data_IF_396518157891
#
_entry.id   IF_396518157891
#
_cell.length_a   1.000
_cell.length_b   1.000
_cell.length_c   1.000
_cell.angle_alpha   90.00
_cell.angle_beta   90.00
_cell.angle_gamma   90.00
#
_symmetry.space_group_name_H-M   'P 1'
#
loop_
_entity.id
_entity.type
_entity.pdbx_description
1 polymer ?
#
# COMPACT_ATOMS: atom_id res chain seq x y z
N UNK A 1 10.46 -7.92 -23.26
CA UNK A 1 10.82 -7.82 -22.41
C UNK A 1 9.95 -7.59 -20.58
N UNK A 2 10.72 -7.85 -19.75
CA UNK A 2 10.09 -7.62 -18.28
C UNK A 2 10.46 -6.34 -17.56
N UNK A 3 8.84 -5.69 -17.87
CA UNK A 3 9.35 -4.42 -16.96
C UNK A 3 8.62 -4.05 -15.12
N UNK A 4 9.79 -4.85 -14.53
CA UNK A 4 9.83 -4.65 -13.00
C UNK A 4 8.63 -3.76 -12.67
N UNK A 5 7.55 -3.70 -11.71
CA UNK A 5 7.46 -1.86 -11.44
C UNK A 5 7.28 -2.71 -9.62
N UNK A 6 7.43 -3.76 -9.21
CA UNK A 6 7.59 -4.19 -7.83
C UNK A 6 8.37 -5.41 -7.96
N UNK A 7 9.71 -5.41 -6.69
CA UNK A 7 10.59 -7.04 -6.24
C UNK A 7 10.96 -6.84 -5.40
N UNK A 8 10.57 -7.82 -4.44
CA UNK A 8 11.05 -8.19 -3.41
C UNK A 8 12.05 -9.50 -3.27
N UNK A 9 13.15 -8.83 -2.96
CA UNK A 9 14.05 -9.96 -3.09
C UNK A 9 14.38 -10.39 -1.47
N UNK A 10 14.32 -11.52 -1.31
CA UNK A 10 15.12 -12.55 -0.33
C UNK A 10 14.17 -12.01 1.09
N UNK A 11 12.90 -11.34 1.42
CA UNK A 11 12.11 -10.46 2.46
C UNK A 11 11.81 -11.16 3.24
N UNK A 12 12.16 -10.88 4.27
CA UNK A 12 11.52 -11.66 5.75
C UNK A 12 10.70 -10.56 6.19
N UNK A 13 9.57 -10.77 7.12
CA UNK A 13 8.47 -10.27 8.00
C UNK A 13 8.69 -10.51 9.72
N UNK A 14 9.56 -10.42 10.59
CA UNK A 14 8.89 -10.65 11.84
C UNK A 14 8.33 -9.76 12.68
N UNK A 15 7.49 -10.35 13.54
CA UNK A 15 6.75 -9.38 14.75
C UNK A 15 6.84 -10.34 15.96
N UNK A 16 7.37 -9.04 16.91
CA UNK A 16 7.64 -9.70 18.20
C UNK A 16 6.57 -9.99 18.73
N UNK A 17 5.71 -11.18 19.27
CA UNK A 17 5.07 -10.99 20.44
C UNK A 17 4.67 -10.40 21.65
N UNK A 18 4.17 -9.60 22.53
CA UNK A 18 4.35 -8.97 23.91
C UNK A 18 3.53 -10.25 24.69
N UNK A 19 5.14 -10.38 25.69
CA UNK A 19 4.44 -11.22 26.66
C UNK A 19 5.66 -12.29 27.61
N UNK A 20 5.60 -12.75 28.33
CA UNK A 20 6.38 -13.86 28.94
C UNK A 20 6.99 -14.87 28.11
N UNK A 21 8.12 -14.75 27.53
CA UNK A 21 8.14 -15.64 26.85
C UNK A 21 8.00 -15.43 25.47
N UNK A 22 8.51 -14.02 24.87
CA UNK A 22 8.42 -13.32 23.75
C UNK A 22 8.85 -14.25 21.87
N UNK A 23 7.91 -14.80 21.80
CA UNK A 23 7.49 -15.43 20.55
C UNK A 23 8.06 -14.88 18.92
N UNK A 24 8.67 -14.84 18.34
CA UNK A 24 8.63 -14.00 16.97
C UNK A 24 7.76 -14.96 16.02
N UNK A 25 6.77 -14.18 15.40
CA UNK A 25 5.86 -14.82 14.75
C UNK A 25 6.53 -13.66 13.50
N UNK A 26 6.96 -14.89 12.40
CA UNK A 26 6.75 -14.66 11.05
C UNK A 26 6.18 -15.01 10.08
N UNK A 27 5.77 -13.47 9.60
CA UNK A 27 4.37 -13.14 8.88
C UNK A 27 4.79 -13.45 7.11
N UNK A 28 6.10 -12.94 6.99
CA UNK A 28 6.66 -13.47 5.56
C UNK A 28 8.12 -13.69 5.58
N UNK A 29 8.05 -15.05 5.36
CA UNK A 29 9.16 -15.57 5.40
C UNK A 29 10.27 -16.25 3.69
N UNK A 30 11.41 -15.36 3.42
CA UNK A 30 11.90 -15.55 2.48
C UNK A 30 11.18 -15.60 1.18
N UNK A 31 10.37 -14.27 0.94
CA UNK A 31 9.96 -14.00 -0.53
C UNK A 31 10.86 -12.99 -1.34
N UNK A 32 11.08 -13.76 -2.30
CA UNK A 32 11.50 -13.31 -3.77
C UNK A 32 10.27 -13.60 -4.94
N UNK A 33 10.16 -12.57 -5.30
CA UNK A 33 8.82 -12.31 -6.45
C UNK A 33 9.03 -11.14 -7.34
N UNK A 34 8.26 -11.30 -8.38
CA UNK A 34 8.53 -9.88 -9.35
C UNK A 34 7.12 -9.66 -9.78
N UNK A 35 6.75 -8.52 -10.24
CA UNK A 35 5.05 -8.03 -10.47
C UNK A 35 5.87 -6.71 -11.46
N UNK A 36 5.41 -7.66 -12.45
CA UNK A 36 5.43 -6.13 -14.23
C UNK A 36 4.82 -5.44 -13.98
N UNK A 37 4.92 -4.21 -14.56
CA UNK A 37 4.01 -2.96 -15.02
C UNK A 37 2.95 -3.66 -15.79
N UNK A 38 1.60 -3.25 -15.49
CA UNK A 38 0.22 -3.67 -16.82
C UNK A 38 -0.09 -5.09 -15.66
N UNK A 39 0.45 -5.78 -14.95
CA UNK A 39 0.32 -7.29 -14.55
C UNK A 39 -1.13 -7.12 -13.50
N UNK A 40 -2.43 -7.52 -13.76
CA UNK A 40 -3.40 -8.08 -11.94
C UNK A 40 -2.10 -9.35 -11.36
N UNK A 41 -2.16 -8.88 -10.51
CA UNK A 41 -1.17 -10.23 -9.26
C UNK A 41 -2.07 -10.67 -8.75
N UNK A 42 -2.34 -12.03 -8.35
CA UNK A 42 -3.41 -12.61 -7.25
C UNK A 42 -2.21 -13.19 -6.49
N UNK A 43 -2.56 -12.75 -5.39
CA UNK A 43 -1.98 -13.34 -3.63
C UNK A 43 -3.23 -14.13 -2.84
N UNK A 44 -2.67 -15.32 -3.17
CA UNK A 44 -4.10 -16.20 -2.20
C UNK A 44 -3.48 -17.35 -1.05
N UNK A 45 -3.79 -16.97 0.07
CA UNK A 45 -4.01 -18.00 0.92
C UNK A 45 -4.51 -18.09 2.32
N UNK A 46 -4.17 -18.74 3.17
CA UNK A 46 -5.40 -18.98 4.42
C UNK A 46 -5.32 -17.60 5.22
N UNK A 47 -6.42 -17.17 6.07
CA UNK A 47 -6.63 -16.43 6.80
C UNK A 47 -4.86 -16.22 7.97
N UNK A 48 -4.60 -14.85 8.35
CA UNK A 48 -3.23 -15.63 8.93
C UNK A 48 -2.01 -15.30 7.80
N UNK A 49 -2.02 -15.99 6.59
CA UNK A 49 -0.79 -16.31 6.39
C UNK A 49 0.08 -15.38 5.80
N UNK A 50 0.24 -14.02 6.28
CA UNK A 50 1.01 -12.95 5.62
C UNK A 50 0.84 -11.89 4.63
N UNK A 51 -0.33 -12.06 4.00
CA UNK A 51 -1.28 -11.71 2.75
C UNK A 51 -0.87 -10.31 2.69
N UNK A 52 -2.06 -9.63 3.66
CA UNK A 52 -2.29 -8.09 4.29
C UNK A 52 -0.76 -7.44 4.67
N UNK A 53 0.66 -7.90 5.47
CA UNK A 53 1.66 -7.88 5.66
C UNK A 53 2.39 -7.58 4.22
N UNK A 54 2.42 -8.71 3.81
CA UNK A 54 3.10 -8.74 2.26
C UNK A 54 2.83 -7.43 1.39
N UNK A 55 1.27 -6.76 0.99
CA UNK A 55 0.64 -6.25 0.77
C UNK A 55 1.05 -4.51 1.18
N UNK A 56 1.48 -4.91 2.66
CA UNK A 56 1.98 -3.53 3.65
C UNK A 56 3.50 -3.01 3.21
N UNK A 57 4.21 -4.30 2.68
CA UNK A 57 5.30 -3.74 2.70
C UNK A 57 6.01 -3.53 1.19
N UNK A 58 4.85 -3.35 0.04
CA UNK A 58 4.61 -2.64 -0.67
C UNK A 58 4.99 -0.79 -0.65
N UNK A 59 4.03 -0.51 0.00
CA UNK A 59 3.93 0.59 0.24
C UNK A 59 4.69 1.24 1.72
N UNK A 60 5.53 0.54 2.20
CA UNK A 60 6.24 0.86 3.40
C UNK A 60 5.16 1.12 4.80
N UNK A 61 3.92 0.76 4.31
CA UNK A 61 3.03 0.73 5.82
C UNK A 61 3.89 -0.41 6.96
N UNK A 62 4.31 -1.19 6.83
CA UNK A 62 5.62 -1.92 7.33
C UNK A 62 6.84 -2.11 6.60
N UNK A 63 7.80 -2.26 7.15
CA UNK A 63 9.02 -2.40 6.59
C UNK A 63 9.43 -3.98 6.96
N UNK A 64 10.67 -4.84 6.14
CA UNK A 64 11.17 -5.84 6.36
C UNK A 64 12.06 -5.80 7.18
N UNK A 65 12.29 -7.13 7.57
CA UNK A 65 12.81 -7.32 8.91
C UNK A 65 14.46 -7.54 8.27
N UNK A 66 14.23 -7.42 7.04
CA UNK A 66 15.59 -8.29 6.38
C UNK A 66 14.80 -8.57 4.87
N UNK A 67 15.94 -8.45 3.72
CA UNK A 67 15.40 -8.40 2.33
C UNK A 67 15.24 -6.91 1.78
N UNK A 68 15.04 -7.05 0.57
CA UNK A 68 14.84 -5.81 -0.08
C UNK A 68 13.46 -5.50 -1.15
N UNK A 69 13.23 -4.36 -0.90
CA UNK A 69 11.75 -3.98 -1.30
C UNK A 69 12.17 -2.57 -2.24
N UNK A 70 11.76 -3.27 -3.65
CA UNK A 70 11.77 -2.07 -4.54
C UNK A 70 10.36 -2.04 -5.53
N UNK A 71 10.35 -0.55 -5.34
CA UNK A 71 8.71 0.02 -6.08
C UNK A 71 9.42 1.19 -6.94
N UNK A 72 8.70 1.01 -8.28
CA UNK A 72 8.94 1.95 -9.26
C UNK A 72 10.12 2.08 -9.70
N UNK A 73 11.08 0.97 -9.54
CA UNK A 73 12.44 1.25 -9.63
C UNK A 73 13.35 1.86 -8.66
N UNK A 74 12.75 2.06 -7.37
CA UNK A 74 13.29 2.84 -6.17
C UNK A 74 13.43 2.10 -4.98
N UNK A 75 14.58 1.46 -4.33
CA UNK A 75 14.53 0.76 -3.23
C UNK A 75 13.78 1.40 -2.17
N UNK A 76 12.65 1.08 -1.79
CA UNK A 76 11.87 1.27 -0.50
C UNK A 76 11.95 0.98 1.08
N UNK A 77 13.38 0.20 1.05
CA UNK A 77 13.53 -0.92 2.72
C UNK A 77 13.69 0.24 3.46
N UNK A 78 14.33 1.16 3.37
CA UNK A 78 15.02 1.70 4.39
C UNK A 78 14.71 3.16 4.21
N UNK A 79 14.08 3.98 3.19
CA UNK A 79 13.75 5.15 2.75
C UNK A 79 13.42 5.99 4.32
N UNK A 80 13.41 6.96 4.64
CA UNK A 80 13.37 7.96 5.10
C UNK A 80 11.65 8.45 4.72
N UNK A 81 10.69 8.45 5.91
CA UNK A 81 9.15 8.97 5.66
C UNK A 81 8.76 10.44 4.52
N UNK A 82 10.10 11.11 4.33
CA UNK A 82 9.83 12.12 4.18
C UNK A 82 10.14 11.50 2.15
N UNK A 83 11.24 10.72 2.02
CA UNK A 83 11.20 10.46 0.75
C UNK A 83 10.47 8.92 0.46
N UNK A 84 9.34 8.69 1.54
CA UNK A 84 8.55 7.80 1.55
C UNK A 84 7.60 8.16 0.64
N UNK A 85 7.05 9.43 0.89
CA UNK A 85 5.37 10.18 0.33
C UNK A 85 5.16 10.62 -1.06
N UNK A 86 6.28 10.47 -2.07
CA UNK A 86 6.26 10.92 -3.33
C UNK A 86 6.29 9.66 -4.08
N UNK A 87 6.67 8.56 -3.43
CA UNK A 87 6.58 7.63 -4.09
C UNK A 87 4.63 6.91 -3.68
N UNK A 88 4.55 6.84 -2.43
CA UNK A 88 3.25 6.23 -1.86
C UNK A 88 2.08 7.26 -2.86
N UNK A 89 2.06 8.61 -3.07
CA UNK A 89 1.49 8.79 -3.91
C UNK A 89 0.91 8.21 -5.63
N UNK A 90 1.71 7.21 -5.47
CA UNK A 90 1.60 6.68 -6.79
C UNK A 90 1.05 5.30 -6.40
N UNK A 91 0.69 4.94 -5.07
CA UNK A 91 0.08 3.57 -4.85
C UNK A 91 -0.84 4.14 -4.28
N UNK A 92 -2.19 3.52 -4.59
CA UNK A 92 -3.47 3.42 -4.14
C UNK A 92 -3.73 2.30 -3.84
N UNK A 93 -4.51 2.23 -2.35
CA UNK A 93 -4.62 1.07 -1.81
C UNK A 93 -6.31 0.75 -0.99
N UNK A 94 -6.96 -0.15 -1.41
CA UNK A 94 -8.05 -0.51 -0.82
C UNK A 94 -7.74 -1.21 0.89
N UNK A 95 -8.42 -0.67 1.67
CA UNK A 95 -8.22 -1.41 2.96
C UNK A 95 -8.78 -2.53 3.11
N UNK A 96 -9.36 -2.97 3.92
CA UNK A 96 -9.81 -4.10 4.22
C UNK A 96 -11.03 -3.74 5.19
N UNK A 97 -10.95 -2.26 5.75
CA UNK A 97 -11.86 -1.29 7.02
C UNK A 97 -11.85 -0.31 5.89
N UNK A 98 -13.17 0.32 6.24
CA UNK A 98 -13.31 1.35 5.21
C UNK A 98 -12.55 2.72 5.42
N UNK A 99 -11.84 2.57 6.27
CA UNK A 99 -10.70 3.91 6.29
C UNK A 99 -11.04 5.28 6.34
N UNK A 100 -12.60 5.60 6.34
CA UNK A 100 -13.12 7.14 5.99
C UNK A 100 -13.23 7.88 7.38
N UNK A 101 -13.09 9.15 6.85
CA UNK A 101 -13.12 10.47 7.74
C UNK A 101 -14.54 10.34 8.37
N UNK A 102 -15.04 9.98 9.49
CA UNK A 102 -16.40 10.22 10.57
C UNK A 102 -16.92 11.00 10.39
N UNK A 103 -16.16 12.20 10.42
CA UNK A 103 -16.18 13.93 10.45
C UNK A 103 -16.28 14.10 8.97
N UNK A 104 -16.23 13.71 8.42
CA UNK A 104 -16.20 14.54 6.65
C UNK A 104 -17.57 14.06 6.07
N UNK A 105 -17.79 14.72 4.63
CA UNK A 105 -19.20 14.14 3.84
C UNK A 105 -18.19 12.97 3.05
N UNK A 106 -19.08 12.62 2.37
CA UNK A 106 -18.41 11.28 1.30
C UNK A 106 -17.54 12.05 0.13
N UNK A 107 -18.02 13.18 -0.28
CA UNK A 107 -17.62 14.13 -1.12
C UNK A 107 -15.86 14.43 -0.75
N UNK A 108 -16.37 14.85 0.78
CA UNK A 108 -14.72 15.26 1.45
C UNK A 108 -13.91 13.89 1.36
N UNK A 109 -14.34 12.87 1.66
CA UNK A 109 -13.53 11.79 1.72
C UNK A 109 -12.74 11.51 0.31
N UNK A 110 -13.61 11.71 -0.74
CA UNK A 110 -13.35 11.38 -1.93
C UNK A 110 -12.22 12.22 -2.20
N UNK A 111 -12.47 13.62 -1.87
CA UNK A 111 -11.65 14.97 -2.73
C UNK A 111 -10.26 14.97 -1.49
N UNK A 112 -10.31 14.15 -0.64
CA UNK A 112 -8.96 14.02 0.49
C UNK A 112 -7.83 13.54 -0.19
N UNK A 113 -7.29 12.68 -1.38
CA UNK A 113 -6.65 12.59 -1.58
C UNK A 113 -5.87 14.01 -2.47
N UNK A 114 -6.89 14.30 -2.87
CA UNK A 114 -6.55 15.33 -3.90
C UNK A 114 -6.07 16.51 -3.35
N UNK A 115 -6.64 16.53 -2.41
CA UNK A 115 -6.14 17.78 -1.72
C UNK A 115 -4.71 17.88 -1.20
N UNK A 116 -4.46 16.59 -0.71
CA UNK A 116 -2.76 16.08 -0.30
C UNK A 116 -2.00 16.62 -1.80
N UNK A 117 -2.53 15.95 -2.91
CA UNK A 117 -1.59 16.39 -3.92
C UNK A 117 -1.65 17.85 -4.50
N UNK A 118 -2.25 18.85 -3.77
CA UNK A 118 -2.75 20.24 -4.14
C UNK A 118 -3.32 20.59 -5.49
N UNK A 119 -4.26 19.61 -5.85
CA UNK A 119 -5.20 19.35 -7.17
C UNK A 119 -5.95 21.14 -6.87
N UNK A 120 -6.21 21.67 -7.61
CA UNK A 120 -7.10 23.06 -7.64
C UNK A 120 -8.38 22.95 -7.40
N UNK A 121 -9.18 23.75 -6.91
CA UNK A 121 -10.71 23.44 -6.29
C UNK A 121 -11.68 22.70 -7.51
N UNK A 122 -11.58 23.45 -8.09
CA UNK A 122 -12.33 22.97 -9.75
C UNK A 122 -12.28 21.56 -10.22
N UNK A 123 -11.17 21.20 -10.32
CA UNK A 123 -10.49 20.02 -10.17
C UNK A 123 -11.34 18.65 -9.53
N UNK A 124 -10.87 19.13 -8.15
CA UNK A 124 -11.27 18.25 -7.48
C UNK A 124 -12.87 17.87 -7.32
N UNK A 125 -13.49 19.32 -7.36
CA UNK A 125 -14.77 18.91 -7.62
C UNK A 125 -15.62 18.16 -8.56
N UNK A 126 -14.85 18.49 -10.29
CA UNK A 126 -15.18 17.54 -11.20
C UNK A 126 -15.11 15.94 -11.28
N UNK A 127 -13.98 15.60 -10.35
CA UNK A 127 -13.30 14.70 -10.29
C UNK A 127 -13.97 13.62 -9.39
N UNK A 128 -14.46 14.15 -8.15
CA UNK A 128 -15.20 13.75 -6.68
C UNK A 128 -16.97 13.18 -7.84
N UNK A 129 -16.96 14.38 -8.42
CA UNK A 129 -18.61 14.13 -9.72
C UNK A 129 -18.35 12.30 -10.03
N UNK A 130 -17.56 13.06 -11.02
CA UNK A 130 -17.34 11.35 -12.28
C UNK A 130 -17.25 10.52 -11.15
N UNK A 131 -16.50 10.16 -10.07
CA UNK A 131 -16.01 9.13 -9.41
C UNK A 131 -17.35 8.42 -8.45
N UNK A 132 -18.20 9.66 -8.64
CA UNK A 132 -19.37 9.03 -7.77
C UNK A 132 -20.46 8.69 -8.67
N UNK A 133 -20.52 9.28 -9.74
CA UNK A 133 -21.66 8.73 -10.97
C UNK A 133 -20.67 7.26 -11.35
N UNK A 134 -19.46 7.09 -11.45
CA UNK A 134 -19.08 6.11 -12.05
C UNK A 134 -19.49 4.74 -10.79
N UNK A 135 -19.03 4.90 -9.61
CA UNK A 135 -19.69 3.70 -8.43
C UNK A 135 -21.46 4.04 -8.02
N UNK A 136 -22.39 4.76 -9.05
CA UNK A 136 -23.75 5.30 -9.35
C UNK A 136 -24.31 5.64 -7.71
N UNK A 137 -23.54 6.53 -6.96
CA UNK A 137 -23.28 7.43 -6.19
C UNK A 137 -24.04 8.72 -6.17
N UNK A 138 -24.06 8.89 -7.36
CA UNK A 138 -24.95 10.59 -8.18
C UNK A 138 -26.20 10.68 -7.85
#
# INVERSE_FOLDING_TARGET
MSDPIITFDHVVKEFKTRGRGANIARAVDDVSLTIDRGDIFGIIGYSGAGKSTLVRLINALERPTSGTVTVLGTDITSLSETKLRPIRQKIGMIFQQFNLFSTKTVAQNIAYPLQLDHWRKDYQDRRVNELLEFVGLS
#
